data_IF_903970376859
#
_entry.id   IF_903970376859
#
_cell.length_a   1.000
_cell.length_b   1.000
_cell.length_c   1.000
_cell.angle_alpha   90.00
_cell.angle_beta   90.00
_cell.angle_gamma   90.00
#
_symmetry.space_group_name_H-M   'P 1'
#
loop_
_entity.id
_entity.type
_entity.pdbx_description
1 polymer ?
#
# COMPACT_ATOMS: atom_id res chain seq x y z
N UNK A 1 -11.43 -5.50 18.65
CA UNK A 1 -11.94 -5.53 17.38
C UNK A 1 -11.68 -4.04 16.84
N UNK A 2 -11.06 -3.61 15.84
CA UNK A 2 -10.38 -2.15 15.79
C UNK A 2 -9.81 -2.16 14.34
N UNK A 3 -10.85 -2.08 13.45
CA UNK A 3 -10.20 -1.94 12.21
C UNK A 3 -9.83 -0.29 12.14
N UNK A 4 -8.63 0.17 11.27
CA UNK A 4 -8.44 0.99 10.25
C UNK A 4 -7.75 2.18 11.10
N UNK A 5 -6.67 2.27 10.91
CA UNK A 5 -6.42 3.91 11.25
C UNK A 5 -6.60 5.07 12.41
N UNK A 6 -5.86 4.18 13.29
CA UNK A 6 -6.21 4.69 14.56
C UNK A 6 -4.72 5.43 15.73
N UNK A 7 -3.99 5.31 15.50
CA UNK A 7 -3.03 5.76 16.26
C UNK A 7 -1.35 5.76 15.46
N UNK A 8 -0.75 4.74 15.09
CA UNK A 8 0.99 5.23 14.37
C UNK A 8 0.59 5.97 13.49
N UNK A 9 -0.16 6.00 12.29
CA UNK A 9 -0.56 6.59 10.97
C UNK A 9 -0.98 8.03 11.40
N UNK A 10 -1.52 8.28 12.44
CA UNK A 10 -1.78 10.12 12.42
C UNK A 10 0.02 10.39 13.69
N UNK A 11 0.37 9.55 14.15
CA UNK A 11 1.54 9.99 14.78
C UNK A 11 2.49 10.17 13.76
N UNK A 12 2.63 9.33 12.82
CA UNK A 12 3.93 9.25 11.79
C UNK A 12 3.17 10.16 10.66
N UNK A 13 2.29 10.44 10.21
CA UNK A 13 1.50 11.09 9.36
C UNK A 13 1.90 12.64 10.27
N UNK A 14 1.68 13.22 10.90
CA UNK A 14 1.65 14.24 12.16
C UNK A 14 3.14 14.60 12.26
N UNK A 15 3.77 14.02 12.95
CA UNK A 15 5.39 14.06 12.91
C UNK A 15 6.23 14.39 11.70
N UNK A 16 5.82 13.71 10.08
CA UNK A 16 6.10 13.59 9.02
C UNK A 16 5.76 15.24 8.37
N UNK A 17 4.61 15.88 8.46
CA UNK A 17 3.80 16.98 8.41
C UNK A 17 4.20 17.94 9.72
N UNK A 18 5.11 17.87 10.37
CA UNK A 18 6.12 18.91 11.53
C UNK A 18 7.02 19.13 10.86
N UNK A 19 7.81 17.72 9.97
CA UNK A 19 9.05 17.78 9.12
C UNK A 19 8.54 18.29 8.00
N UNK A 20 7.67 18.66 7.28
CA UNK A 20 7.60 19.81 6.24
C UNK A 20 7.15 18.76 4.91
N UNK A 21 6.50 17.25 5.08
CA UNK A 21 6.48 16.54 4.00
C UNK A 21 4.92 16.21 4.07
N UNK A 22 4.46 16.39 2.83
CA UNK A 22 3.03 16.79 3.22
C UNK A 22 2.89 14.68 3.20
N UNK A 23 1.94 14.49 3.64
CA UNK A 23 1.25 13.17 3.73
C UNK A 23 -0.34 13.38 3.31
N UNK A 24 -0.50 12.09 2.75
CA UNK A 24 -1.50 11.90 2.08
C UNK A 24 -2.05 10.13 2.37
N UNK A 25 -2.95 10.49 3.63
CA UNK A 25 -3.34 8.19 3.45
C UNK A 25 -5.05 8.61 2.99
N UNK A 26 -5.01 7.03 3.02
CA UNK A 26 -6.16 6.80 2.52
C UNK A 26 -6.77 5.48 3.12
N UNK A 27 -7.98 5.85 3.35
CA UNK A 27 -8.94 4.46 4.14
C UNK A 27 -9.05 3.42 3.37
N UNK A 28 -8.05 2.43 3.01
CA UNK A 28 -7.84 1.45 2.40
C UNK A 28 -9.04 0.55 2.71
N UNK A 29 -9.58 0.12 3.71
CA UNK A 29 -11.04 -0.50 3.74
C UNK A 29 -12.17 0.45 3.32
N UNK A 30 -12.50 1.42 3.35
CA UNK A 30 -13.71 2.31 2.60
C UNK A 30 -13.24 2.36 1.29
N UNK A 31 -11.91 1.89 0.92
CA UNK A 31 -11.87 2.20 -0.36
C UNK A 31 -12.26 1.09 -1.48
N UNK A 32 -12.00 -0.20 -0.58
CA UNK A 32 -12.50 -1.43 -1.18
C UNK A 32 -13.87 -1.77 -0.54
N UNK A 33 -14.38 -1.33 -0.05
CA UNK A 33 -16.14 -1.36 -0.04
C UNK A 33 -17.00 -1.99 -1.14
N UNK A 34 -16.36 -1.27 -2.52
CA UNK A 34 -16.80 -1.82 -3.63
C UNK A 34 -15.43 -2.63 -4.27
N UNK A 35 -16.07 -3.54 -4.74
CA UNK A 35 -14.85 -4.50 -5.46
C UNK A 35 -14.73 -3.62 -6.59
N UNK A 36 -12.38 -3.74 -6.47
CA UNK A 36 -11.81 -3.04 -6.95
C UNK A 36 -10.64 -4.05 -7.54
N UNK A 37 -10.38 -4.01 -8.68
CA UNK A 37 -9.15 -4.45 -9.18
C UNK A 37 -8.25 -3.72 -9.16
N UNK A 38 -6.91 -4.89 -8.84
CA UNK A 38 -5.49 -4.33 -8.61
C UNK A 38 -5.55 -3.50 -10.16
N UNK A 39 -5.92 -3.57 -11.18
CA UNK A 39 -5.05 -2.43 -12.37
C UNK A 39 -6.18 -1.38 -11.78
N UNK A 40 -7.61 -1.34 -11.74
CA UNK A 40 -8.21 -0.41 -11.26
C UNK A 40 -7.48 0.64 -10.12
N UNK A 41 -7.10 0.03 -8.90
CA UNK A 41 -6.65 0.54 -8.05
C UNK A 41 -5.22 1.21 -8.71
N UNK A 42 -4.18 0.74 -9.75
CA UNK A 42 -2.68 1.64 -9.78
C UNK A 42 -3.19 2.89 -10.81
N UNK A 43 -4.30 2.83 -11.52
CA UNK A 43 -4.63 3.58 -12.55
C UNK A 43 -5.08 4.83 -11.22
N UNK A 44 -5.87 4.70 -10.50
CA UNK A 44 -6.66 5.58 -9.32
C UNK A 44 -5.13 5.68 -8.40
N UNK A 45 -4.25 5.52 -8.37
CA UNK A 45 -2.37 5.81 -7.45
C UNK A 45 -1.71 6.70 -8.36
N UNK A 46 -2.04 6.53 -9.19
CA UNK A 46 -1.00 7.31 -10.56
C UNK A 46 -1.71 8.43 -10.68
N UNK A 47 -3.30 8.80 -10.99
CA UNK A 47 -3.71 10.03 -10.68
C UNK A 47 -3.80 10.76 -9.64
N UNK A 48 -3.96 10.13 -8.69
CA UNK A 48 -3.81 10.38 -6.89
C UNK A 48 -2.36 11.11 -7.12
N UNK A 49 -0.90 10.55 -7.34
CA UNK A 49 0.22 10.96 -7.67
C UNK A 49 0.43 11.99 -8.46
N UNK A 50 -0.31 11.81 -9.92
CA UNK A 50 -0.19 13.21 -10.69
C UNK A 50 -1.08 14.21 -10.02
N UNK A 51 -1.94 14.21 -9.53
CA UNK A 51 -2.52 15.41 -8.70
C UNK A 51 -1.73 15.82 -7.64
N UNK A 52 -1.04 15.50 -6.94
CA UNK A 52 -0.32 15.81 -5.46
C UNK A 52 0.99 16.18 -6.43
N UNK A 53 1.40 15.56 -7.51
CA UNK A 53 2.42 16.42 -8.44
C UNK A 53 2.36 17.62 -8.51
N UNK A 54 1.08 17.94 -8.93
CA UNK A 54 0.47 19.36 -9.59
C UNK A 54 0.41 20.44 -8.28
N UNK A 55 -0.01 19.70 -7.19
CA UNK A 55 -0.40 20.62 -6.10
C UNK A 55 0.71 21.32 -5.31
N UNK A 56 1.79 19.98 -5.49
CA UNK A 56 2.69 20.50 -4.24
C UNK A 56 4.14 20.38 -4.93
N UNK A 57 4.27 20.30 -6.39
CA UNK A 57 5.32 20.03 -7.21
C UNK A 57 6.26 18.71 -6.40
N UNK A 58 5.96 18.06 -5.69
CA UNK A 58 6.33 16.60 -5.48
C UNK A 58 6.68 15.96 -6.81
N UNK A 59 7.69 15.17 -6.54
CA UNK A 59 8.63 14.21 -7.53
C UNK A 59 9.00 13.12 -7.25
N UNK A 60 9.03 13.00 -6.15
CA UNK A 60 9.10 11.48 -5.45
C UNK A 60 8.20 11.25 -4.48
N UNK A 61 7.68 10.20 -4.41
CA UNK A 61 6.54 9.51 -3.43
C UNK A 61 7.49 8.24 -2.70
N UNK A 62 6.65 7.77 -1.11
CA UNK A 62 7.40 6.51 -0.47
C UNK A 62 5.53 6.37 -0.15
N UNK A 63 5.60 4.64 -0.71
CA UNK A 63 4.89 4.40 -0.66
C UNK A 63 4.44 3.58 0.72
N UNK A 64 3.30 3.45 1.75
CA UNK A 64 3.27 2.92 2.73
C UNK A 64 1.86 2.10 2.84
N UNK A 65 1.82 1.10 3.73
CA UNK A 65 0.58 0.07 3.12
C UNK A 65 1.11 -0.89 5.03
N UNK A 66 -0.40 -0.98 5.75
CA UNK A 66 -0.57 -1.25 7.10
C UNK A 66 -1.52 -2.71 6.77
N UNK A 67 -0.58 -3.89 7.58
CA UNK A 67 -1.86 -4.66 7.04
C UNK A 67 -2.37 -5.24 5.75
N UNK A 68 -3.75 -5.18 5.50
CA UNK A 68 -4.28 -5.29 4.43
C UNK A 68 -3.57 -4.72 2.90
N UNK A 69 -3.43 -3.28 3.83
CA UNK A 69 -2.75 -2.38 2.50
C UNK A 69 -1.48 -2.43 2.24
N UNK A 70 -0.62 -3.47 3.25
CA UNK A 70 0.76 -4.02 2.93
C UNK A 70 0.41 -5.07 1.71
N UNK A 71 -0.55 -6.11 2.03
CA UNK A 71 -0.67 -7.21 1.19
C UNK A 71 -1.43 -7.00 0.13
N UNK A 72 -2.32 -6.05 -0.50
CA UNK A 72 -2.05 -5.47 -2.11
C UNK A 72 -1.14 -4.34 -2.26
N UNK A 73 -0.43 -3.82 -1.90
CA UNK A 73 0.29 -2.80 -2.26
C UNK A 73 1.38 -3.26 -3.58
N UNK A 74 1.81 -4.66 -3.34
CA UNK A 74 2.98 -5.23 -4.23
C UNK A 74 1.69 -5.44 -5.71
N UNK A 75 0.52 -5.94 -5.54
CA UNK A 75 0.14 -6.14 -6.93
C UNK A 75 -0.62 -4.61 -7.47
N UNK A 76 -0.55 -3.23 -6.29
CA UNK A 76 -0.67 -2.58 -7.67
C UNK A 76 0.59 -1.81 -8.01
N UNK A 77 1.45 -2.15 -7.38
CA UNK A 77 2.95 -1.21 -7.51
C UNK A 77 3.40 -2.10 -8.91
N UNK A 78 3.46 -3.12 -9.14
CA UNK A 78 4.01 -4.08 -10.28
C UNK A 78 3.08 -3.65 -11.61
N UNK A 79 1.84 -3.19 -11.50
CA UNK A 79 0.75 -2.90 -12.37
C UNK A 79 0.54 -0.81 -12.91
N UNK A 80 1.74 -0.45 -11.85
CA UNK A 80 2.41 0.93 -12.67
C UNK A 80 2.39 1.07 -13.36
N UNK A 81 2.64 2.05 -14.42
CA UNK A 81 3.69 2.01 -15.38
C UNK A 81 4.85 2.77 -15.27
N UNK A 82 6.22 2.22 -15.47
CA UNK A 82 7.68 2.45 -15.94
C UNK A 82 7.75 3.71 -14.99
N UNK A 83 7.20 4.89 -15.66
CA UNK A 83 7.55 6.55 -15.23
C UNK A 83 7.24 6.77 -13.43
N UNK A 84 6.01 5.78 -13.19
CA UNK A 84 5.38 6.48 -11.88
C UNK A 84 6.13 5.00 -10.63
N UNK A 85 6.57 4.03 -11.32
CA UNK A 85 7.77 3.01 -10.14
C UNK A 85 8.97 3.57 -10.64
N UNK A 86 9.22 4.43 -11.23
CA UNK A 86 10.94 4.73 -11.18
C UNK A 86 10.50 6.44 -10.12
N UNK A 87 9.46 7.11 -9.82
CA UNK A 87 8.97 7.92 -8.85
C UNK A 87 8.57 7.56 -7.39
N UNK A 88 8.63 6.21 -6.85
CA UNK A 88 8.27 5.83 -6.04
C UNK A 88 9.97 5.31 -5.40
N UNK A 89 10.01 5.70 -4.29
CA UNK A 89 12.07 5.62 -4.18
C UNK A 89 11.98 5.09 -2.66
N UNK A 90 10.57 4.28 -2.11
CA UNK A 90 10.81 3.46 -1.07
C UNK A 90 8.83 2.72 -0.93
N UNK A 91 9.02 2.00 -0.44
CA UNK A 91 7.79 0.95 0.08
C UNK A 91 8.06 0.56 1.44
N UNK A 92 6.90 1.14 2.01
CA UNK A 92 7.19 0.35 3.26
C UNK A 92 5.89 -0.74 3.54
N UNK A 93 6.34 -1.42 4.21
CA UNK A 93 4.95 -2.84 4.29
C UNK A 93 4.82 -3.20 5.81
N UNK A 94 3.98 -2.41 6.74
CA UNK A 94 3.83 -2.65 7.91
C UNK A 94 3.04 -4.05 8.53
N UNK A 95 3.73 -4.98 9.80
CA UNK A 95 2.81 -6.02 9.83
C UNK A 95 1.86 -6.88 8.95
N UNK A 96 3.35 -7.21 7.93
CA UNK A 96 3.49 -8.01 6.99
C UNK A 96 3.49 -9.29 7.44
N UNK A 97 2.81 -10.45 7.39
CA UNK A 97 3.06 -11.73 8.15
C UNK A 97 4.12 -12.64 7.09
N UNK A 98 4.56 -13.61 8.69
CA UNK A 98 6.47 -14.04 7.92
C UNK A 98 5.96 -15.44 7.90
N UNK A 99 5.21 -15.69 8.23
CA UNK A 99 5.23 -17.56 7.83
C UNK A 99 3.59 -18.28 7.59
N UNK A 100 3.12 -18.61 6.76
CA UNK A 100 2.15 -19.63 6.76
C UNK A 100 0.48 -19.66 7.00
N UNK A 101 0.26 -18.27 6.25
CA UNK A 101 -0.93 -18.35 5.49
C UNK A 101 -1.29 -17.46 4.69
N UNK A 102 -0.73 -17.39 3.65
CA UNK A 102 -0.92 -16.72 1.95
C UNK A 102 -2.40 -16.90 1.92
N UNK A 103 -3.45 -17.06 2.87
CA UNK A 103 -4.83 -16.69 2.76
C UNK A 103 -5.29 -16.08 3.79
N UNK A 104 -4.94 -14.76 3.31
CA UNK A 104 -6.23 -14.26 4.22
C UNK A 104 -7.17 -13.56 3.17
N UNK A 105 -8.41 -15.19 4.08
CA UNK A 105 -9.53 -15.32 3.02
C UNK A 105 -10.34 -14.33 3.58
N UNK A 106 -10.09 -12.86 2.78
CA UNK A 106 -11.29 -11.84 3.27
C UNK A 106 -12.62 -12.74 2.54
N UNK A 107 -12.84 -14.16 3.47
CA UNK A 107 -13.99 -14.41 2.63
C UNK A 107 -15.50 -14.31 3.19
N UNK A 108 -15.46 -12.94 2.50
CA UNK A 108 -16.77 -12.65 2.69
C UNK A 108 -16.52 -11.07 1.84
N UNK A 109 -15.63 -10.33 1.66
CA UNK A 109 -15.73 -8.85 1.19
C UNK A 109 -14.80 -9.22 -0.38
N UNK A 110 -13.87 -9.80 -1.09
CA UNK A 110 -13.41 -10.72 -2.32
C UNK A 110 -14.19 -11.01 -2.78
N UNK A 111 -15.13 -11.29 -3.32
CA UNK A 111 -15.74 -12.71 -3.82
C UNK A 111 -14.99 -13.38 -4.39
N UNK A 112 -15.24 -14.93 -4.62
CA UNK A 112 -14.82 -15.47 -5.12
C UNK A 112 -13.30 -16.37 -5.56
N UNK A 113 -12.35 -17.00 -4.39
CA UNK A 113 -11.37 -16.86 -4.80
C UNK A 113 -11.05 -18.05 -5.70
N UNK A 114 -9.72 -17.26 -6.48
CA UNK A 114 -9.45 -18.69 -7.61
C UNK A 114 -9.23 -17.73 -8.74
N UNK A 115 -8.77 -16.11 -8.99
CA UNK A 115 -7.80 -15.24 -9.88
C UNK A 115 -7.32 -14.11 -9.18
N UNK A 116 -7.53 -14.17 -8.06
CA UNK A 116 -6.86 -12.75 -7.27
C UNK A 116 -4.93 -13.32 -7.26
N UNK A 117 -3.94 -12.30 -7.77
CA UNK A 117 -2.69 -12.50 -7.75
C UNK A 117 -2.33 -12.57 -6.43
N UNK A 118 -1.61 -13.83 -6.20
CA UNK A 118 -0.76 -14.19 -5.18
C UNK A 118 0.32 -13.53 -4.57
N UNK A 119 -0.14 -13.11 -3.36
CA UNK A 119 0.64 -11.58 -2.81
C UNK A 119 1.77 -12.51 -2.75
N UNK A 120 2.27 -13.31 -2.53
CA UNK A 120 3.50 -13.54 -2.75
C UNK A 120 4.68 -13.47 -4.26
N UNK A 121 4.13 -14.25 -4.93
CA UNK A 121 4.26 -13.71 -6.44
C UNK A 121 4.26 -12.31 -7.14
N UNK A 122 3.50 -11.57 -6.42
CA UNK A 122 3.72 -9.87 -6.76
C UNK A 122 4.89 -9.72 -5.55
N UNK A 123 5.07 -10.09 -4.25
CA UNK A 123 6.21 -9.32 -3.52
C UNK A 123 7.20 -9.60 -4.20
N UNK A 124 7.75 -11.46 -4.64
CA UNK A 124 9.02 -11.50 -5.56
C UNK A 124 9.26 -10.65 -6.35
N UNK A 125 8.11 -9.69 -7.17
CA UNK A 125 8.63 -8.83 -8.53
C UNK A 125 8.59 -7.52 -7.87
N UNK A 126 8.64 -7.18 -6.74
CA UNK A 126 9.13 -5.62 -6.27
C UNK A 126 10.56 -5.70 -6.14
N UNK A 127 11.26 -4.20 -6.49
CA UNK A 127 12.40 -4.24 -6.62
C UNK A 127 13.22 -4.29 -5.26
N UNK A 128 13.74 -5.07 -4.39
CA UNK A 128 14.08 -5.24 -3.31
C UNK A 128 14.83 -4.26 -2.52
N UNK A 129 16.01 -3.45 -3.49
CA UNK A 129 16.27 -2.51 -2.66
C UNK A 129 15.66 -0.75 -2.73
N UNK A 130 14.30 -1.35 -2.81
CA UNK A 130 12.51 -0.26 -2.39
C UNK A 130 11.91 -0.40 -1.24
N UNK A 131 11.94 -1.60 -0.85
CA UNK A 131 11.04 -2.23 0.17
C UNK A 131 11.84 -2.01 1.62
N UNK A 132 10.91 -2.00 2.46
CA UNK A 132 10.83 -2.07 3.52
C UNK A 132 9.70 -2.44 4.32
N UNK A 133 10.24 -3.97 5.12
CA UNK A 133 9.17 -4.52 5.61
C UNK A 133 9.68 -4.49 7.58
N UNK A 134 8.34 -3.88 8.16
CA UNK A 134 8.42 -3.69 9.47
C UNK A 134 7.70 -4.67 9.91
N UNK A 135 8.11 -5.58 10.97
CA UNK A 135 7.00 -6.56 11.67
C UNK A 135 7.26 -5.82 13.53
N UNK A 136 6.51 -6.75 14.36
CA UNK A 136 6.76 -6.75 15.44
C UNK A 136 7.46 -8.18 15.72
N UNK A 137 8.23 -7.93 16.99
CA UNK A 137 9.11 -9.06 17.24
C UNK A 137 8.84 -10.03 18.84
N UNK A 138 7.69 -9.18 19.41
CA UNK A 138 7.05 -9.47 20.45
C UNK A 138 5.60 -9.44 20.89
N UNK A 139 4.91 -10.11 21.20
CA UNK A 139 3.44 -10.10 22.12
C UNK A 139 3.82 -9.95 23.75
#
# INVERSE_FOLDING_TARGET
CDGGWRDLDKVVAGDMAKMGYPVVGIDVLRYYWEHKTPEQTAADLTDLMNHYRQKWGTKRFILAGYSFGADVMPAIYNRLAADDQNRVDAIILLAFARTGSFEIHVDGWLGNAGKEATTGQEMARLPAAKVFCVYGIEE
#
